data_IF_665242050821
#
_entry.id   IF_665242050821
#
_cell.length_a   1.000
_cell.length_b   1.000
_cell.length_c   1.000
_cell.angle_alpha   90.00
_cell.angle_beta   90.00
_cell.angle_gamma   90.00
#
_symmetry.space_group_name_H-M   'P 1'
#
loop_
_entity.id
_entity.type
_entity.pdbx_description
1 polymer ?
#
# COMPACT_ATOMS: atom_id res chain seq x y z
N UNK A 1 2.12 9.91 18.62
CA UNK A 1 2.59 8.97 17.14
C UNK A 1 2.23 8.98 16.09
N UNK A 2 2.77 8.52 15.02
CA UNK A 2 1.77 8.29 13.63
C UNK A 2 1.80 6.67 13.37
N UNK A 3 0.17 6.87 12.79
CA UNK A 3 -0.19 4.79 12.30
C UNK A 3 -0.09 5.42 11.13
N UNK A 4 0.02 4.44 10.46
CA UNK A 4 0.27 4.73 8.43
C UNK A 4 -0.38 3.07 8.27
N UNK A 5 -1.73 3.23 8.19
CA UNK A 5 -2.28 1.91 7.71
C UNK A 5 -2.35 1.65 6.02
N UNK A 6 -2.09 0.62 5.30
CA UNK A 6 -2.40 0.10 4.05
C UNK A 6 -3.04 -0.91 3.69
N UNK A 7 -4.07 -0.46 3.35
CA UNK A 7 -5.29 -1.50 2.72
C UNK A 7 -5.07 -2.05 1.35
N UNK A 8 -4.78 -3.39 1.74
CA UNK A 8 -4.98 -4.09 0.09
C UNK A 8 -6.21 -4.58 0.14
N UNK A 9 -6.66 -4.85 -1.09
CA UNK A 9 -7.74 -5.70 -1.72
C UNK A 9 -9.17 -4.78 -1.37
N UNK A 10 -9.25 -3.08 -2.04
CA UNK A 10 -10.72 -2.76 -1.64
C UNK A 10 -11.10 -2.25 -3.21
N UNK A 11 -11.95 -2.00 -3.97
CA UNK A 11 -12.12 -1.63 -5.34
C UNK A 11 -13.07 -0.38 -4.95
N UNK A 12 -12.98 0.50 -5.76
CA UNK A 12 -13.40 1.90 -6.11
C UNK A 12 -14.67 1.81 -5.40
N UNK A 13 -15.73 0.56 -5.55
CA UNK A 13 -16.71 0.74 -5.68
C UNK A 13 -17.05 0.79 -3.74
N UNK A 14 -16.23 0.13 -3.31
CA UNK A 14 -15.97 0.29 -2.12
C UNK A 14 -15.64 1.03 -0.82
N UNK A 15 -14.85 1.89 -1.54
CA UNK A 15 -14.10 3.08 -0.87
C UNK A 15 -15.00 3.79 0.28
N UNK A 16 -16.02 4.41 0.02
CA UNK A 16 -17.06 4.58 0.74
C UNK A 16 -17.70 4.09 2.13
N UNK A 17 -17.53 2.72 1.79
CA UNK A 17 -18.19 1.87 2.99
C UNK A 17 -16.57 1.52 3.73
N UNK A 18 -15.24 1.67 3.11
CA UNK A 18 -14.55 1.26 3.79
C UNK A 18 -13.94 2.35 4.68
N UNK A 19 -13.82 3.97 3.86
CA UNK A 19 -14.23 4.62 4.89
C UNK A 19 -14.96 5.21 6.35
N UNK A 20 -16.49 4.72 5.98
CA UNK A 20 -17.36 5.03 6.71
C UNK A 20 -17.69 3.61 7.98
N UNK A 21 -16.88 2.38 7.57
CA UNK A 21 -16.87 1.21 8.67
C UNK A 21 -15.50 1.02 9.28
N UNK A 22 -14.52 1.08 8.33
CA UNK A 22 -12.72 0.55 9.10
C UNK A 22 -12.72 1.71 9.36
N UNK A 23 -12.72 2.94 9.37
CA UNK A 23 -11.52 3.78 9.33
C UNK A 23 -12.23 4.29 11.08
N UNK A 24 -13.36 4.87 11.19
CA UNK A 24 -14.21 4.80 12.63
C UNK A 24 -13.77 3.56 13.09
N UNK A 25 -14.15 2.40 12.91
CA UNK A 25 -13.72 1.15 14.08
C UNK A 25 -12.46 1.56 14.55
N UNK A 26 -11.09 1.47 13.62
CA UNK A 26 -10.20 1.85 14.18
C UNK A 26 -9.78 3.19 14.67
N UNK A 27 -10.44 3.80 14.88
CA UNK A 27 -10.19 5.61 15.78
C UNK A 27 -10.85 5.30 17.31
N UNK A 28 -12.29 4.20 16.86
CA UNK A 28 -13.21 4.08 18.25
C UNK A 28 -12.31 2.68 19.23
N UNK A 29 -11.03 2.33 18.46
CA UNK A 29 -10.23 1.20 19.34
C UNK A 29 -9.18 1.46 19.97
N UNK A 30 -8.48 2.55 18.75
CA UNK A 30 -7.74 3.11 19.30
C UNK A 30 -7.63 4.26 20.48
N UNK A 31 -8.70 5.41 20.63
CA UNK A 31 -9.14 5.84 21.70
C UNK A 31 -9.55 4.70 22.96
N UNK A 32 -10.18 3.91 22.95
CA UNK A 32 -10.29 2.78 23.96
C UNK A 32 -9.50 2.19 24.34
N UNK A 33 -8.26 1.88 23.57
CA UNK A 33 -6.95 1.45 24.06
C UNK A 33 -5.76 2.02 24.54
N UNK A 34 -5.97 3.66 24.00
CA UNK A 34 -5.14 4.28 24.64
C UNK A 34 -5.89 5.94 24.60
N UNK A 35 -6.61 6.15 25.94
CA UNK A 35 -7.68 6.97 26.80
C UNK A 35 -6.71 8.34 26.63
N UNK A 36 -7.22 8.91 25.96
CA UNK A 36 -6.71 10.54 26.36
C UNK A 36 -5.09 10.96 25.03
N UNK A 37 -4.67 9.78 24.08
CA UNK A 37 -3.90 10.01 23.46
C UNK A 37 -4.26 10.41 22.26
N UNK A 38 -3.25 11.54 21.56
CA UNK A 38 -4.11 11.91 20.01
C UNK A 38 -3.43 11.11 19.29
N UNK A 39 -4.06 10.36 18.48
CA UNK A 39 -3.62 9.31 17.19
C UNK A 39 -3.76 9.94 15.92
N UNK A 40 -2.29 10.23 15.13
CA UNK A 40 -2.73 10.62 13.99
C UNK A 40 -2.18 9.85 13.07
N UNK A 41 -3.81 9.43 11.89
CA UNK A 41 -3.73 8.37 11.39
C UNK A 41 -3.96 8.31 9.65
N UNK A 42 -3.15 7.52 9.13
CA UNK A 42 -3.18 8.15 7.27
C UNK A 42 -4.15 6.73 6.88
N UNK A 43 -4.64 6.47 6.17
CA UNK A 43 -5.67 5.19 5.54
C UNK A 43 -5.58 5.18 4.08
N UNK A 44 -4.51 4.68 3.47
CA UNK A 44 -4.18 4.61 2.25
C UNK A 44 -4.58 3.27 1.86
N UNK A 45 -5.40 3.35 0.67
CA UNK A 45 -5.62 1.84 -0.08
C UNK A 45 -5.01 1.71 -0.94
N UNK A 46 -4.62 1.02 -1.08
CA UNK A 46 -3.53 0.29 -1.94
C UNK A 46 -4.27 -0.83 -3.17
N UNK A 47 -3.68 -0.61 -4.35
CA UNK A 47 -4.55 -1.15 -5.22
C UNK A 47 -3.65 -1.37 -6.15
N UNK A 48 -3.13 -2.79 -6.57
CA UNK A 48 -2.09 -3.61 -7.69
C UNK A 48 -3.06 -4.30 -8.84
N UNK A 49 -4.47 -4.08 -9.18
CA UNK A 49 -5.02 -4.97 -9.98
C UNK A 49 -5.81 -3.78 -10.82
N UNK A 50 -4.65 -2.75 -11.70
CA UNK A 50 -5.24 -1.45 -12.16
C UNK A 50 -4.81 -1.45 -13.92
N UNK A 51 -6.03 -1.16 -14.81
CA UNK A 51 -5.49 -1.13 -15.96
C UNK A 51 -4.37 -0.54 -16.35
N UNK A 52 -4.26 1.11 -15.60
CA UNK A 52 -3.14 2.53 -16.01
C UNK A 52 -1.69 1.69 -16.34
N UNK A 53 -1.17 2.17 -17.47
CA UNK A 53 0.18 2.06 -17.89
C UNK A 53 1.15 3.31 -17.78
N UNK A 54 2.10 3.44 -17.52
CA UNK A 54 2.94 4.59 -17.41
C UNK A 54 4.22 3.84 -18.72
N UNK A 55 4.95 4.88 -19.44
CA UNK A 55 5.69 4.62 -20.26
C UNK A 55 6.76 5.58 -20.09
N UNK A 56 8.16 5.63 -20.05
CA UNK A 56 8.80 6.79 -20.19
C UNK A 56 9.18 6.84 -21.63
N UNK A 57 9.25 7.96 -21.95
CA UNK A 57 9.57 8.15 -23.75
C UNK A 57 10.69 8.80 -23.92
N UNK A 58 11.70 8.00 -24.53
CA UNK A 58 12.73 8.90 -25.34
C UNK A 58 12.98 8.90 -26.50
N UNK A 59 12.92 10.46 -27.37
CA UNK A 59 12.74 11.00 -28.42
C UNK A 59 13.83 9.74 -29.56
N UNK A 60 14.89 9.22 -28.66
CA UNK A 60 16.43 8.31 -29.71
C UNK A 60 15.47 6.97 -29.59
N UNK A 61 15.39 6.27 -28.73
CA UNK A 61 15.12 4.79 -28.42
C UNK A 61 13.47 4.49 -27.77
N UNK A 62 12.41 5.35 -28.24
CA UNK A 62 11.14 5.41 -28.13
C UNK A 62 10.74 5.26 -26.66
N UNK A 63 9.22 3.95 -26.53
CA UNK A 63 9.05 4.16 -25.43
C UNK A 63 9.40 2.77 -24.99
N UNK A 64 9.91 2.87 -23.12
CA UNK A 64 10.38 2.22 -22.65
C UNK A 64 9.84 1.99 -20.56
N UNK A 65 9.78 0.99 -20.21
CA UNK A 65 9.27 0.74 -19.01
C UNK A 65 9.94 1.86 -18.08
N UNK A 66 9.04 3.07 -17.11
CA UNK A 66 9.47 3.60 -16.00
C UNK A 66 10.59 2.92 -14.96
N UNK A 67 11.33 3.67 -14.61
CA UNK A 67 12.02 3.34 -13.58
C UNK A 67 11.43 3.03 -12.01
N UNK A 68 12.23 2.10 -11.60
CA UNK A 68 11.58 1.77 -9.87
C UNK A 68 11.54 3.27 -9.13
N UNK A 69 10.77 3.78 -8.24
CA UNK A 69 10.76 5.14 -7.97
C UNK A 69 10.06 5.94 -8.29
N UNK A 70 9.82 5.74 -9.84
CA UNK A 70 8.53 6.84 -10.55
C UNK A 70 7.41 6.95 -9.67
N UNK A 71 7.33 8.02 -9.29
CA UNK A 71 6.06 8.53 -8.99
C UNK A 71 5.40 9.08 -10.09
N UNK A 72 3.84 9.32 -10.36
CA UNK A 72 2.80 9.93 -11.11
C UNK A 72 1.44 10.17 -10.04
N UNK A 73 1.49 11.49 -9.85
CA UNK A 73 0.98 12.44 -8.97
C UNK A 73 -0.52 13.46 -9.72
N UNK A 74 -0.09 13.91 -10.48
CA UNK A 74 -0.34 14.64 -11.38
C UNK A 74 -1.37 14.06 -12.45
N UNK A 75 -2.66 14.87 -13.29
CA UNK A 75 -2.75 14.63 -14.90
C UNK A 75 -3.47 13.23 -14.51
N UNK A 76 -3.03 12.58 -14.12
CA UNK A 76 -3.78 11.20 -14.40
C UNK A 76 -4.30 10.78 -13.15
N UNK A 77 -4.61 11.26 -12.32
CA UNK A 77 -4.88 11.00 -10.84
C UNK A 77 -6.69 11.66 -11.13
N UNK A 78 -7.24 12.03 -10.04
CA UNK A 78 -8.34 12.32 -9.84
C UNK A 78 -8.36 13.96 -9.32
N UNK A 79 -8.95 14.63 -9.60
CA UNK A 79 -8.80 15.98 -8.76
C UNK A 79 -9.51 16.12 -7.49
N UNK A 80 -10.36 15.12 -7.42
CA UNK A 80 -11.13 14.71 -5.73
C UNK A 80 -10.45 14.34 -4.60
N UNK A 81 -9.28 13.03 -5.01
CA UNK A 81 -8.54 12.38 -4.50
C UNK A 81 -7.30 12.73 -3.96
N UNK A 82 -6.86 12.79 -2.83
CA UNK A 82 -5.52 12.38 -2.41
C UNK A 82 -4.66 11.41 -3.17
N UNK A 83 -4.32 10.53 -3.93
CA UNK A 83 -4.17 9.59 -4.83
C UNK A 83 -2.74 9.67 -5.67
N UNK A 84 -1.90 8.61 -6.00
CA UNK A 84 -0.58 8.65 -6.74
C UNK A 84 -0.16 7.42 -7.24
N UNK A 85 0.40 7.13 -8.57
CA UNK A 85 0.62 5.68 -8.46
C UNK A 85 2.42 5.87 -8.14
N UNK A 86 2.55 4.39 -8.13
CA UNK A 86 4.36 3.99 -7.94
C UNK A 86 4.18 2.96 -8.55
N UNK A 87 5.49 3.32 -9.25
CA UNK A 87 6.41 2.04 -9.64
C UNK A 87 7.50 1.61 -9.09
N UNK A 88 7.23 1.00 -8.31
CA UNK A 88 8.14 0.30 -7.04
C UNK A 88 9.06 -1.22 -7.71
N UNK A 89 8.84 -1.78 -8.60
CA UNK A 89 9.61 -2.99 -8.84
C UNK A 89 9.25 -3.01 -10.86
N UNK A 90 11.03 -3.37 -10.98
CA UNK A 90 11.13 -3.54 -12.70
C UNK A 90 10.44 -4.69 -13.03
N UNK A 91 10.25 -4.97 -14.03
CA UNK A 91 10.02 -6.53 -14.92
C UNK A 91 10.96 -6.82 -15.91
N UNK A 92 11.26 -8.12 -16.15
CA UNK A 92 12.06 -8.47 -17.27
C UNK A 92 11.93 -8.83 -18.44
N UNK A 93 10.42 -8.77 -18.49
CA UNK A 93 9.63 -9.02 -19.58
C UNK A 93 7.78 -8.14 -19.78
N UNK A 94 7.82 -7.44 -20.66
CA UNK A 94 6.37 -7.26 -20.41
C UNK A 94 6.62 -5.35 -20.27
N UNK A 95 5.15 -5.32 -20.26
CA UNK A 95 4.87 -3.74 -19.36
C UNK A 95 4.42 -3.58 -17.90
N UNK A 96 5.82 -2.89 -17.05
CA UNK A 96 5.25 -2.55 -15.85
C UNK A 96 3.88 -2.21 -15.56
N UNK A 97 3.61 -2.78 -14.62
CA UNK A 97 1.76 -2.28 -13.94
C UNK A 97 2.36 -1.38 -12.98
N UNK A 98 2.26 -0.42 -12.83
CA UNK A 98 1.86 0.68 -11.39
C UNK A 98 1.34 0.35 -10.18
N UNK A 99 1.54 0.79 -9.39
CA UNK A 99 0.65 0.51 -7.77
C UNK A 99 -0.23 1.68 -7.89
N UNK A 100 -1.55 1.80 -7.67
CA UNK A 100 -2.25 2.77 -7.06
C UNK A 100 -2.66 3.47 -5.73
N UNK A 101 -1.89 4.30 -5.25
CA UNK A 101 -1.98 4.41 -3.79
C UNK A 101 -3.24 5.05 -3.78
N UNK A 102 -4.27 5.25 -2.96
CA UNK A 102 -5.25 6.93 -2.73
C UNK A 102 -5.61 6.76 -1.18
N UNK A 103 -5.14 8.00 -0.46
CA UNK A 103 -5.26 8.17 0.53
C UNK A 103 -6.90 8.59 0.90
N UNK A 104 -7.50 8.12 1.55
CA UNK A 104 -8.87 8.29 1.99
C UNK A 104 -8.93 9.01 3.14
N UNK A 105 -8.05 9.24 4.37
CA UNK A 105 -7.99 9.64 5.21
C UNK A 105 -6.86 9.86 6.28
N UNK A 106 -6.34 10.74 6.27
CA UNK A 106 -5.16 11.86 6.95
C UNK A 106 -5.21 12.71 7.86
N UNK A 107 -4.97 12.56 9.07
CA UNK A 107 -4.38 13.79 10.53
C UNK A 107 -2.98 13.37 11.10
N UNK A 108 -2.06 13.11 9.94
CA UNK A 108 -0.54 13.05 10.13
C UNK A 108 -0.32 13.86 10.05
N UNK A 109 -0.65 15.19 8.79
CA UNK A 109 -0.17 16.20 8.53
C UNK A 109 1.16 16.24 7.86
N UNK A 110 1.72 14.87 7.16
CA UNK A 110 3.17 14.43 6.57
C UNK A 110 2.52 15.09 5.44
N UNK A 111 3.39 15.74 4.57
CA UNK A 111 3.53 16.03 3.11
C UNK A 111 2.99 15.16 1.86
N UNK A 112 2.28 15.19 1.12
CA UNK A 112 2.54 14.41 -0.04
C UNK A 112 3.70 13.74 -0.32
N UNK A 113 4.92 13.96 -0.84
CA UNK A 113 6.06 13.56 -0.77
C UNK A 113 6.82 12.94 0.27
N UNK A 114 6.55 12.96 1.36
CA UNK A 114 7.04 11.90 2.92
C UNK A 114 6.16 10.68 2.41
N UNK A 115 4.65 10.85 2.06
CA UNK A 115 4.06 9.67 1.96
C UNK A 115 4.43 9.33 1.03
N UNK A 116 4.26 9.26 -0.35
CA UNK A 116 5.30 8.44 -1.61
C UNK A 116 6.78 8.21 -1.41
N UNK A 117 7.14 8.55 -0.64
CA UNK A 117 8.85 8.16 -0.07
C UNK A 117 8.64 7.19 0.96
N UNK A 118 7.44 7.26 1.49
CA UNK A 118 7.35 6.20 2.44
C UNK A 118 6.49 4.92 2.30
N UNK A 119 6.28 5.20 1.41
CA UNK A 119 5.68 3.92 0.53
C UNK A 119 6.58 3.09 -0.30
N UNK A 120 7.35 3.74 -0.95
CA UNK A 120 8.53 3.29 -1.82
C UNK A 120 9.28 2.60 -0.86
N UNK A 121 9.88 3.27 0.33
CA UNK A 121 10.90 3.06 1.57
C UNK A 121 10.11 1.19 1.70
N UNK A 122 8.68 1.11 2.23
CA UNK A 122 8.40 0.00 3.03
C UNK A 122 8.45 -1.04 1.34
N UNK A 123 8.32 -0.56 -0.19
CA UNK A 123 8.64 -1.91 -1.36
C UNK A 123 9.99 -2.58 -0.61
N UNK A 124 11.15 -2.31 -0.48
CA UNK A 124 12.00 -2.24 0.38
C UNK A 124 12.29 -3.40 1.64
N UNK A 125 11.48 -3.91 2.16
CA UNK A 125 11.46 -4.23 3.43
C UNK A 125 10.81 -5.68 3.34
N UNK A 126 10.33 -6.13 2.38
CA UNK A 126 10.40 -7.76 2.19
C UNK A 126 11.20 -8.81 2.39
N UNK A 127 11.74 -9.49 3.02
CA UNK A 127 12.89 -10.35 3.62
C UNK A 127 12.73 -11.12 2.55
N UNK A 128 11.69 -11.83 1.98
CA UNK A 128 11.70 -13.46 1.51
C UNK A 128 12.19 -12.84 -0.31
N UNK A 129 12.69 -11.23 -0.42
CA UNK A 129 12.95 -10.97 -2.29
C UNK A 129 14.14 -9.99 -1.86
N UNK A 130 15.36 -10.10 -2.40
CA UNK A 130 16.39 -9.31 -2.05
C UNK A 130 16.54 -8.03 -3.89
N UNK A 131 15.55 -7.06 -3.30
CA UNK A 131 15.10 -6.12 -3.85
C UNK A 131 13.13 -5.43 -3.61
N UNK A 132 12.96 -4.38 -4.57
CA UNK A 132 11.93 -4.18 -4.71
C UNK A 132 10.43 -5.10 -4.96
N UNK A 133 9.35 -4.98 -4.30
CA UNK A 133 8.46 -5.53 -4.07
C UNK A 133 6.95 -4.42 -4.69
N UNK A 134 5.83 -5.01 -5.21
CA UNK A 134 5.10 -3.79 -6.27
C UNK A 134 4.30 -3.50 -5.04
N UNK A 135 4.41 -3.78 -3.75
CA UNK A 135 2.94 -3.34 -2.68
C UNK A 135 4.28 -3.12 -1.41
N UNK A 136 4.02 -2.23 -0.44
CA UNK A 136 4.38 -2.32 0.91
C UNK A 136 4.81 -3.63 1.19
N UNK A 137 6.00 -3.82 2.12
CA UNK A 137 6.03 -4.98 2.42
C UNK A 137 4.57 -5.36 3.90
N UNK A 138 4.15 -4.81 4.36
CA UNK A 138 3.27 -4.99 5.48
C UNK A 138 1.89 -5.81 4.84
N UNK A 139 1.57 -4.91 3.34
CA UNK A 139 0.94 -5.83 2.71
C UNK A 139 1.00 -6.87 2.21
N UNK A 140 2.10 -7.04 1.54
CA UNK A 140 3.32 -8.41 0.87
C UNK A 140 3.05 -9.44 2.52
N UNK A 141 3.42 -9.02 3.71
CA UNK A 141 3.33 -10.01 4.64
C UNK A 141 1.67 -10.44 4.97
N UNK A 142 1.15 -9.52 5.18
CA UNK A 142 -0.85 -9.48 5.15
C UNK A 142 -0.89 -10.80 3.94
N UNK A 143 -0.92 -10.42 3.03
CA UNK A 143 -0.81 -11.46 1.85
C UNK A 143 -0.51 -13.03 1.82
N UNK A 144 0.64 -12.88 2.20
CA UNK A 144 1.23 -14.54 2.45
C UNK A 144 0.68 -15.13 4.06
N UNK A 145 0.87 -14.26 4.92
CA UNK A 145 -0.46 -15.09 6.07
C UNK A 145 -1.64 -15.51 5.61
N UNK A 146 -2.31 -14.49 5.37
CA UNK A 146 -3.66 -15.03 4.55
C UNK A 146 -3.81 -15.88 3.96
N UNK A 147 -2.47 -16.15 2.85
CA UNK A 147 -2.63 -17.48 1.93
C UNK A 147 -2.27 -18.46 2.63
N UNK A 148 -1.46 -18.37 3.51
CA UNK A 148 -1.03 -19.50 4.36
C UNK A 148 -2.20 -19.73 4.98
N UNK A 149 -2.99 -19.48 5.49
CA UNK A 149 -4.06 -19.34 6.78
C UNK A 149 -5.33 -20.43 5.78
N UNK A 150 -5.46 -19.39 4.48
CA UNK A 150 -6.36 -19.44 4.11
C UNK A 150 -6.62 -21.13 3.25
N UNK A 151 -5.22 -21.36 2.54
CA UNK A 151 -4.51 -22.62 1.77
C UNK A 151 -4.14 -23.65 2.75
N UNK A 152 -3.77 -23.75 3.78
CA UNK A 152 -2.87 -24.75 4.30
C UNK A 152 -3.10 -24.98 5.85
N UNK A 153 -3.61 -23.73 6.53
CA UNK A 153 -3.77 -24.31 7.70
C UNK A 153 -5.36 -24.85 8.12
N UNK A 154 -6.35 -23.92 7.64
CA UNK A 154 -7.49 -23.97 7.44
C UNK A 154 -8.12 -23.36 8.60
N UNK A 155 -6.68 -22.44 9.12
CA UNK A 155 -7.65 -22.27 11.02
C UNK A 155 -7.02 -21.11 11.50
N UNK A 156 -6.43 -20.69 12.80
CA UNK A 156 -6.11 -19.70 13.07
C UNK A 156 -4.06 -20.02 13.48
N UNK A 157 -3.55 -19.77 13.40
CA UNK A 157 -1.70 -19.44 13.58
C UNK A 157 -1.96 -20.21 15.07
N UNK A 158 -1.18 -20.50 15.89
CA UNK A 158 -0.87 -20.04 17.49
C UNK A 158 -0.10 -18.50 17.66
N UNK A 159 -1.09 -17.89 18.96
CA UNK A 159 -0.39 -17.15 19.22
C UNK A 159 0.90 -16.99 19.52
N UNK A 160 1.67 -17.77 20.17
CA UNK A 160 3.37 -17.89 20.50
C UNK A 160 3.84 -17.39 19.02
N UNK A 161 3.53 -17.59 17.77
CA UNK A 161 4.08 -17.18 16.91
C UNK A 161 3.93 -16.11 16.30
N UNK A 162 3.61 -14.85 16.79
CA UNK A 162 2.67 -13.62 16.46
C UNK A 162 3.74 -12.82 16.26
N UNK A 163 5.02 -12.94 16.68
CA UNK A 163 6.07 -12.17 17.09
C UNK A 163 7.06 -12.47 16.01
N UNK A 164 7.10 -13.38 15.08
CA UNK A 164 7.76 -14.06 14.21
C UNK A 164 7.08 -13.66 12.51
N UNK A 165 8.08 -14.11 12.18
CA UNK A 165 8.28 -14.01 10.41
C UNK A 165 7.91 -15.59 9.95
N UNK A 166 7.27 -16.29 10.73
CA UNK A 166 6.83 -18.02 10.49
C UNK A 166 5.94 -18.46 9.06
N UNK A 167 5.40 -16.97 8.60
CA UNK A 167 4.55 -17.39 7.25
C UNK A 167 5.29 -17.24 6.10
N UNK A 168 6.37 -16.79 6.31
CA UNK A 168 7.71 -16.56 4.96
C UNK A 168 7.63 -17.32 3.83
#
# INVERSE_FOLDING_TARGET
DRIIFFRDGVSDGQILQVREWEIDQIISSLDALFPGVDHKLAFVVVTKRISTRFFLHDPSRGYSNPLPGTVVDTEVTRPERYDYFLVSQSVRQGTVAPTHYNVIYDTTGLKPDHMQRLSYKLTHLYFNWPGTIRVPAPCQYAHKLAFLAGQSLHSEHNSKLAPTLFYL
#
